data_IF_397279771977
#
_entry.id   IF_397279771977
#
_cell.length_a   1.000
_cell.length_b   1.000
_cell.length_c   1.000
_cell.angle_alpha   90.00
_cell.angle_beta   90.00
_cell.angle_gamma   90.00
#
_symmetry.space_group_name_H-M   'P 1'
#
loop_
_entity.id
_entity.type
_entity.pdbx_description
1 polymer ?
#
# COMPACT_ATOMS: atom_id res chain seq x y z
N UNK A 1 -19.96 -5.59 -7.88
CA UNK A 1 -18.44 -5.22 -8.05
C UNK A 1 -18.88 -3.58 -7.49
N UNK A 2 -18.27 -3.31 -7.07
CA UNK A 2 -18.22 -1.23 -6.99
C UNK A 2 -17.30 -1.71 -7.81
N UNK A 3 -17.24 -0.44 -8.99
CA UNK A 3 -16.61 -0.13 -10.33
C UNK A 3 -15.48 1.26 -9.84
N UNK A 4 -16.18 2.10 -9.14
CA UNK A 4 -15.04 2.97 -8.93
C UNK A 4 -15.00 3.82 -7.80
N UNK A 5 -13.54 4.26 -7.68
CA UNK A 5 -13.76 5.60 -6.02
C UNK A 5 -14.22 6.49 -6.11
N UNK A 6 -13.54 7.29 -5.39
CA UNK A 6 -13.98 8.91 -5.51
C UNK A 6 -12.88 9.28 -6.50
N UNK A 7 -12.88 10.37 -7.14
CA UNK A 7 -11.88 11.12 -8.12
C UNK A 7 -10.67 11.34 -7.18
N UNK A 8 -9.39 11.39 -7.82
CA UNK A 8 -8.34 11.37 -6.47
C UNK A 8 -8.00 12.99 -6.15
N UNK A 9 -8.84 14.12 -6.61
CA UNK A 9 -9.11 14.81 -6.18
C UNK A 9 -9.75 15.33 -4.39
N UNK A 10 -10.80 14.44 -4.17
CA UNK A 10 -11.76 14.14 -3.88
C UNK A 10 -11.06 13.64 -2.39
N UNK A 11 -10.33 12.24 -2.92
CA UNK A 11 -9.78 11.74 -2.17
C UNK A 11 -8.57 12.41 -1.56
N UNK A 12 -7.63 12.96 -1.88
CA UNK A 12 -7.01 13.75 -1.48
C UNK A 12 -7.64 15.19 -0.16
N UNK A 13 -8.81 15.42 -0.64
CA UNK A 13 -9.29 16.40 0.46
C UNK A 13 -10.24 16.08 1.33
N UNK A 14 -10.64 14.54 1.50
CA UNK A 14 -10.67 13.69 2.47
C UNK A 14 -10.06 13.31 3.58
N UNK A 15 -8.66 13.34 2.84
CA UNK A 15 -7.34 12.66 3.46
C UNK A 15 -7.12 13.97 4.25
N UNK A 16 -6.96 15.15 3.67
CA UNK A 16 -6.16 16.13 4.18
C UNK A 16 -7.26 16.59 5.55
N UNK A 17 -8.67 16.54 5.12
CA UNK A 17 -9.70 16.76 6.48
C UNK A 17 -9.45 15.94 7.29
N UNK A 18 -9.20 14.38 7.38
CA UNK A 18 -8.96 13.46 8.19
C UNK A 18 -7.75 13.33 9.21
N UNK A 19 -6.82 13.32 8.37
CA UNK A 19 -5.33 12.98 8.36
C UNK A 19 -4.81 13.32 9.92
N UNK A 20 -5.91 14.76 10.38
CA UNK A 20 -4.97 15.34 12.32
C UNK A 20 -5.77 13.37 13.21
N UNK A 21 -6.98 12.95 12.26
CA UNK A 21 -7.47 12.19 13.31
C UNK A 21 -7.46 10.84 12.82
N UNK A 22 -6.83 10.40 11.73
CA UNK A 22 -6.47 8.74 10.94
C UNK A 22 -5.63 8.13 11.66
N UNK A 23 -5.13 8.52 12.72
CA UNK A 23 -4.49 7.31 13.73
C UNK A 23 -4.99 6.45 14.38
N UNK A 24 -6.37 6.89 15.11
CA UNK A 24 -7.10 6.24 15.28
C UNK A 24 -8.31 5.49 14.48
N UNK A 25 -8.55 5.92 12.89
CA UNK A 25 -9.17 4.51 12.74
C UNK A 25 -7.93 3.43 12.19
N UNK A 26 -6.60 3.86 11.74
CA UNK A 26 -5.78 2.96 11.91
C UNK A 26 -5.74 2.27 12.28
N UNK A 27 -5.94 2.35 13.63
CA UNK A 27 -6.18 0.50 14.56
C UNK A 27 -7.00 -0.21 14.33
N UNK A 28 -8.01 0.09 13.21
CA UNK A 28 -8.61 -1.19 12.69
C UNK A 28 -7.76 -1.98 11.58
N UNK A 29 -6.77 -1.31 11.34
CA UNK A 29 -6.11 -2.19 10.09
C UNK A 29 -4.44 -2.61 10.84
N UNK A 30 -4.16 -2.19 12.30
CA UNK A 30 -3.41 -2.25 12.87
C UNK A 30 -2.55 -4.13 12.73
N UNK A 31 -3.26 -4.92 12.83
CA UNK A 31 -3.15 -6.66 12.10
C UNK A 31 -2.63 -6.70 11.37
N UNK A 32 -3.07 -6.20 10.13
CA UNK A 32 -2.55 -6.35 8.75
C UNK A 32 -1.27 -5.45 8.83
N UNK A 33 -1.06 -4.62 9.05
CA UNK A 33 0.11 -3.28 8.84
C UNK A 33 1.09 -4.21 9.44
N UNK A 34 1.26 -4.52 10.60
CA UNK A 34 1.90 -5.25 11.73
C UNK A 34 2.74 -6.90 10.92
N UNK A 35 1.67 -7.81 10.58
CA UNK A 35 1.89 -8.93 9.55
C UNK A 35 2.36 -8.44 8.56
N UNK A 36 1.99 -7.56 7.91
CA UNK A 36 3.04 -7.22 6.51
C UNK A 36 4.18 -6.44 6.73
N UNK A 37 4.23 -6.13 7.95
CA UNK A 37 5.78 -5.61 7.66
C UNK A 37 6.82 -6.52 8.28
N UNK A 38 6.25 -7.60 8.86
CA UNK A 38 6.63 -8.32 9.30
C UNK A 38 7.68 -9.49 7.89
N UNK A 39 6.17 -9.47 6.56
CA UNK A 39 6.89 -10.29 5.47
C UNK A 39 7.56 -8.88 4.41
N UNK A 40 7.95 -7.87 4.81
CA UNK A 40 8.83 -7.00 4.37
C UNK A 40 10.66 -7.54 4.14
N UNK A 41 10.47 -8.26 5.38
CA UNK A 41 12.23 -9.20 5.48
C UNK A 41 13.18 -7.95 5.13
N UNK A 42 13.06 -7.09 6.10
CA UNK A 42 14.05 -5.69 6.13
C UNK A 42 15.05 -6.32 6.95
N UNK A 43 16.22 -5.77 6.46
CA UNK A 43 17.97 -5.95 6.66
C UNK A 43 18.25 -4.40 6.93
N UNK A 44 19.22 -4.33 7.92
CA UNK A 44 19.86 -2.72 7.80
C UNK A 44 20.83 -2.61 6.13
N UNK A 45 20.84 -1.30 6.00
CA UNK A 45 21.42 -0.94 4.21
C UNK A 45 20.29 -1.08 3.47
N UNK A 46 19.37 -1.37 3.57
CA UNK A 46 18.22 -1.33 2.41
C UNK A 46 17.50 -0.01 2.43
N UNK A 47 17.33 -0.08 0.88
CA UNK A 47 16.21 1.10 0.12
C UNK A 47 15.10 0.94 0.01
N UNK A 48 14.41 1.22 1.10
CA UNK A 48 12.71 1.08 1.12
C UNK A 48 11.20 2.05 0.55
N UNK A 49 10.62 1.78 0.06
CA UNK A 49 9.78 3.04 -0.54
C UNK A 49 8.39 2.36 -0.31
N UNK A 50 7.79 3.35 1.05
CA UNK A 50 6.86 3.42 1.41
C UNK A 50 5.55 4.19 0.70
N UNK A 51 5.02 3.66 -0.28
CA UNK A 51 3.85 4.40 -0.91
C UNK A 51 2.80 4.87 -0.20
N UNK A 52 1.84 5.88 0.01
CA UNK A 52 0.83 6.22 1.03
C UNK A 52 1.52 6.00 2.29
N UNK A 53 2.32 6.44 2.59
CA UNK A 53 3.40 6.85 4.06
C UNK A 53 2.43 7.20 5.06
N UNK A 54 0.87 7.86 4.92
CA UNK A 54 0.08 8.36 5.68
C UNK A 54 0.61 9.04 6.92
N UNK A 55 0.46 9.05 7.70
CA UNK A 55 1.30 9.38 8.98
C UNK A 55 2.32 9.16 9.67
N UNK A 56 2.79 8.15 8.97
CA UNK A 56 4.09 7.84 9.64
C UNK A 56 4.94 6.92 10.34
N UNK A 57 3.42 6.34 10.93
CA UNK A 57 3.50 5.04 12.07
C UNK A 57 4.65 3.97 11.17
N UNK A 58 4.00 3.29 10.29
CA UNK A 58 4.79 1.89 9.51
C UNK A 58 6.06 2.40 8.91
N UNK A 59 6.00 4.03 8.51
CA UNK A 59 7.39 4.17 7.85
C UNK A 59 8.60 4.54 8.98
N UNK A 60 8.71 4.70 10.59
CA UNK A 60 8.95 4.90 11.42
C UNK A 60 9.74 3.92 11.98
N UNK A 61 8.77 2.24 11.78
CA UNK A 61 9.14 1.34 11.89
C UNK A 61 10.29 0.87 10.83
N UNK A 62 9.71 0.92 9.75
CA UNK A 62 10.69 0.44 8.60
C UNK A 62 12.07 1.54 8.51
N UNK A 63 11.83 2.65 9.22
CA UNK A 63 13.44 3.39 9.52
C UNK A 63 14.28 2.69 10.30
N UNK A 64 13.36 2.16 11.27
CA UNK A 64 13.97 1.49 12.16
C UNK A 64 14.70 -0.01 12.13
N UNK A 65 13.90 -0.09 11.44
CA UNK A 65 14.42 -1.78 11.26
C UNK A 65 15.85 -1.54 9.86
N UNK A 66 15.82 -0.57 9.08
CA UNK A 66 16.68 -0.82 8.21
C UNK A 66 17.95 0.11 8.52
N UNK A 67 18.07 0.76 9.78
CA UNK A 67 19.05 1.60 10.47
C UNK A 67 20.64 0.61 10.71
N UNK A 68 21.52 1.17 10.55
CA UNK A 68 21.69 2.64 10.32
C UNK A 68 21.95 3.13 9.14
N UNK A 69 22.50 2.12 8.23
CA UNK A 69 23.15 2.98 6.63
C UNK A 69 21.61 2.85 5.44
N UNK A 70 20.36 2.11 6.05
CA UNK A 70 19.32 1.94 5.62
C UNK A 70 19.07 3.55 4.96
N UNK A 71 18.01 3.23 4.16
CA UNK A 71 17.02 4.75 3.62
C UNK A 71 15.76 4.38 3.15
N UNK A 72 14.60 5.10 4.21
CA UNK A 72 13.55 4.82 3.92
C UNK A 72 12.45 5.89 2.76
N UNK A 73 12.14 5.82 2.12
CA UNK A 73 11.50 6.67 1.61
C UNK A 73 9.83 6.44 0.92
N UNK A 74 9.32 7.70 1.67
CA UNK A 74 7.92 7.80 1.55
C UNK A 74 7.15 9.30 0.64
N UNK A 75 6.18 8.63 -0.19
CA UNK A 75 5.51 9.24 -0.45
C UNK A 75 3.74 9.27 -0.26
N UNK A 76 3.46 10.73 -0.48
CA UNK A 76 1.72 10.47 -0.35
C UNK A 76 1.46 11.37 -1.23
N UNK A 77 -0.24 11.12 -1.57
CA UNK A 77 -0.95 12.65 -2.21
C UNK A 77 -1.19 13.53 -1.23
N UNK A 78 -1.20 13.18 -0.16
CA UNK A 78 -1.72 14.26 0.94
C UNK A 78 -0.39 15.12 1.31
N UNK A 79 -0.26 16.47 1.25
CA UNK A 79 0.48 17.42 1.57
C UNK A 79 0.22 17.20 3.09
N UNK A 80 -1.10 17.34 3.57
CA UNK A 80 -1.17 16.77 5.17
C UNK A 80 -0.34 15.81 6.09
N UNK A 81 -0.63 14.84 5.08
CA UNK A 81 -0.16 13.80 5.72
C UNK A 81 1.69 13.55 5.51
N UNK A 82 1.98 14.21 4.90
CA UNK A 82 3.16 13.94 4.74
C UNK A 82 4.09 15.06 5.35
N UNK A 83 3.10 16.32 6.12
CA UNK A 83 3.48 16.63 7.30
C UNK A 83 3.82 16.53 8.29
N UNK A 84 2.38 15.68 8.76
CA UNK A 84 2.46 14.61 9.76
C UNK A 84 3.70 13.41 10.04
N UNK A 85 3.68 12.86 8.55
CA UNK A 85 4.83 11.86 8.61
C UNK A 85 6.69 13.04 8.64
N UNK A 86 6.39 13.52 8.03
CA UNK A 86 7.71 14.71 8.50
C UNK A 86 7.89 14.70 9.94
N UNK A 87 7.14 15.54 10.83
CA UNK A 87 7.30 15.44 11.81
C UNK A 87 7.55 14.40 12.99
N UNK A 88 6.86 13.08 12.20
CA UNK A 88 6.98 11.81 12.99
C UNK A 88 8.77 11.00 12.98
N UNK A 89 8.84 11.66 11.19
CA UNK A 89 10.40 10.38 11.53
C UNK A 89 11.51 11.72 10.77
N UNK A 90 11.04 12.68 10.21
CA UNK A 90 12.33 13.19 9.53
C UNK A 90 13.16 12.43 8.63
N UNK A 91 12.10 11.95 7.98
CA UNK A 91 12.34 11.07 6.88
C UNK A 91 12.03 11.75 5.49
N UNK A 92 13.34 11.49 4.48
CA UNK A 92 12.86 12.06 2.43
C UNK A 92 12.00 11.58 2.55
N UNK A 93 10.57 12.47 2.00
CA UNK A 93 9.43 12.62 1.41
C UNK A 93 9.00 13.28 0.57
N UNK A 94 7.95 13.07 -0.08
CA UNK A 94 7.38 13.12 -1.75
C UNK A 94 6.25 13.42 -1.78
N UNK A 95 5.61 14.65 -2.71
CA UNK A 95 4.39 14.76 -2.53
C UNK A 95 3.87 13.94 -3.92
N UNK A 96 3.61 12.63 -4.65
CA UNK A 96 3.64 12.28 -5.54
C UNK A 96 2.38 10.86 -5.86
N UNK A 97 1.89 10.93 -6.52
CA UNK A 97 0.99 10.17 -7.16
C UNK A 97 1.56 8.87 -7.54
N UNK A 98 0.81 7.27 -6.68
CA UNK A 98 1.27 5.90 -7.25
C UNK A 98 1.48 5.81 -8.63
N UNK A 99 0.62 6.19 -9.45
CA UNK A 99 0.70 5.80 -11.18
C UNK A 99 1.70 6.56 -11.62
N UNK A 100 2.10 7.18 -11.20
CA UNK A 100 3.72 7.93 -11.56
C UNK A 100 5.07 8.37 -10.34
N UNK A 101 5.67 7.81 -9.65
CA UNK A 101 6.58 7.41 -9.00
C UNK A 101 7.60 8.34 -9.19
N UNK A 102 8.47 9.16 -8.73
CA UNK A 102 9.36 10.32 -9.34
C UNK A 102 10.66 9.62 -8.76
N UNK A 103 10.85 8.38 -9.22
CA UNK A 103 12.19 7.44 -8.85
C UNK A 103 12.06 6.65 -10.13
N UNK A 104 13.60 6.46 -10.22
CA UNK A 104 14.71 5.88 -11.24
C UNK A 104 13.68 4.57 -11.25
N UNK A 105 14.04 3.47 -12.32
CA UNK A 105 13.61 2.12 -12.56
C UNK A 105 15.08 1.40 -11.75
N UNK A 106 14.80 0.63 -11.09
CA UNK A 106 15.44 -0.60 -10.53
C UNK A 106 16.41 -0.05 -8.80
N UNK A 107 15.90 0.70 -8.24
CA UNK A 107 15.80 1.29 -7.49
C UNK A 107 16.01 1.03 -5.82
N UNK A 108 14.95 0.37 -5.45
CA UNK A 108 14.51 -0.05 -3.81
C UNK A 108 14.75 -1.55 -3.84
N UNK A 109 15.11 -1.88 -2.72
CA UNK A 109 15.07 -3.47 -2.53
C UNK A 109 13.14 -3.77 -2.16
N UNK A 110 13.09 -3.12 -2.04
CA UNK A 110 11.32 -3.35 -0.67
C UNK A 110 10.50 -2.36 -1.07
N UNK A 111 9.25 -2.28 -1.68
CA UNK A 111 8.49 -1.58 -1.59
C UNK A 111 6.87 -1.97 -0.75
N UNK A 112 7.01 -1.19 0.08
CA UNK A 112 5.58 -1.27 1.28
C UNK A 112 4.17 0.02 0.93
N UNK A 113 2.80 -1.10 0.63
CA UNK A 113 1.49 -0.58 0.45
C UNK A 113 0.61 -0.74 0.71
N UNK A 114 0.28 0.42 1.64
CA UNK A 114 -1.21 -0.36 2.32
C UNK A 114 -1.86 0.32 2.43
N UNK A 115 -3.17 -0.01 1.54
CA UNK A 115 -4.86 0.19 1.84
C UNK A 115 -4.85 1.92 0.69
N UNK A 116 -3.73 2.14 -0.11
CA UNK A 116 -3.30 2.58 -1.31
C UNK A 116 -4.16 2.60 -2.53
N UNK A 117 -4.21 0.98 -3.18
CA UNK A 117 -4.83 1.08 -4.43
C UNK A 117 -6.26 0.75 -4.04
N UNK A 118 -6.83 0.82 -3.06
CA UNK A 118 -8.01 0.99 -2.36
C UNK A 118 -8.56 2.38 -2.99
N UNK A 119 -7.69 3.06 -2.62
CA UNK A 119 -8.42 4.42 -3.68
C UNK A 119 -8.12 4.70 -4.66
N UNK A 120 -6.87 4.02 -5.36
CA UNK A 120 -6.69 4.44 -6.61
C UNK A 120 -8.00 4.40 -7.83
N UNK A 121 -8.39 4.89 -8.50
CA UNK A 121 -9.04 4.34 -9.80
C UNK A 121 -8.82 2.59 -10.26
N UNK A 122 -10.00 2.11 -10.80
CA UNK A 122 -9.76 0.53 -11.33
C UNK A 122 -8.73 0.99 -12.72
N UNK A 123 -8.89 1.99 -13.24
CA UNK A 123 -8.37 2.17 -14.32
C UNK A 123 -6.52 2.39 -14.52
N UNK A 124 -6.42 2.95 -13.31
CA UNK A 124 -5.04 3.69 -12.57
C UNK A 124 -4.10 2.20 -12.01
N UNK A 125 -4.90 1.34 -11.57
CA UNK A 125 -4.33 0.10 -10.67
C UNK A 125 -3.11 -0.38 -11.76
N UNK A 126 -3.60 -0.89 -13.10
CA UNK A 126 -2.25 -1.12 -13.97
C UNK A 126 -0.84 -0.38 -13.68
N UNK A 127 -1.28 0.91 -14.19
CA UNK A 127 -0.17 1.98 -14.49
C UNK A 127 0.58 1.98 -12.98
N UNK A 128 -0.22 2.45 -11.57
CA UNK A 128 0.74 2.21 -10.64
C UNK A 128 1.42 0.78 -9.95
N UNK A 129 0.82 -0.58 -10.03
CA UNK A 129 1.46 -2.00 -10.23
C UNK A 129 2.85 -2.19 -11.12
N UNK A 130 2.45 -1.60 -12.57
CA UNK A 130 3.85 -0.97 -13.30
C UNK A 130 4.88 -0.29 -13.19
N UNK A 131 4.49 0.93 -12.06
CA UNK A 131 5.56 2.14 -11.37
C UNK A 131 6.28 1.17 -10.24
N UNK A 132 5.36 0.05 -9.36
CA UNK A 132 5.72 -0.44 -8.35
C UNK A 132 7.16 -1.39 -9.02
N UNK A 133 6.83 -2.30 -10.14
CA UNK A 133 7.58 -3.20 -10.42
C UNK A 133 8.74 -2.64 -11.39
N UNK A 134 8.52 -1.37 -11.73
CA UNK A 134 9.41 -0.97 -12.45
C UNK A 134 10.78 -0.02 -11.48
N UNK A 135 10.33 0.39 -10.33
CA UNK A 135 10.96 0.84 -9.77
C UNK A 135 11.99 0.15 -8.03
N UNK A 136 11.13 -1.39 -8.29
CA UNK A 136 12.30 -2.47 -7.64
C UNK A 136 13.26 -2.98 -8.39
N UNK A 137 14.03 -3.28 -7.75
CA UNK A 137 15.29 -4.03 -8.21
C UNK A 137 14.65 -5.62 -8.59
N UNK A 138 15.60 -5.98 -9.58
CA UNK A 138 15.55 -7.24 -9.81
C UNK A 138 15.60 -7.92 -8.63
N UNK A 139 14.59 -9.36 -8.21
CA UNK A 139 14.47 -9.51 -6.88
C UNK A 139 14.25 -9.36 -5.91
N UNK A 140 13.42 -7.80 -6.15
CA UNK A 140 13.08 -6.92 -5.34
C UNK A 140 11.94 -7.52 -4.82
N UNK A 141 11.32 -6.91 -3.72
CA UNK A 141 9.72 -7.36 -3.14
C UNK A 141 9.09 -6.40 -2.78
N UNK A 142 7.50 -6.69 -3.12
CA UNK A 142 6.46 -5.89 -2.94
C UNK A 142 5.84 -6.31 -2.23
N UNK A 143 5.47 -5.69 -0.80
CA UNK A 143 4.36 -6.13 0.38
C UNK A 143 2.76 -5.14 -0.07
N UNK A 144 2.00 -5.62 -0.28
CA UNK A 144 0.57 -4.91 -0.15
C UNK A 144 -0.64 -4.95 0.11
N UNK A 145 -1.26 -4.09 1.10
CA UNK A 145 -2.34 -4.83 1.65
C UNK A 145 -3.51 -4.43 0.72
N UNK A 146 -4.34 -4.80 1.14
CA UNK A 146 -5.84 -3.82 0.17
C UNK A 146 -6.99 -4.82 1.27
N UNK A 147 -8.38 -3.84 1.34
CA UNK A 147 -9.70 -4.62 1.38
C UNK A 147 -9.89 -5.61 0.78
N UNK A 148 -10.37 -6.77 1.18
CA UNK A 148 -10.93 -7.94 0.17
C UNK A 148 -12.80 -8.29 0.48
N UNK A 149 -12.80 -8.99 0.00
CA UNK A 149 -14.66 -9.68 -0.33
C UNK A 149 -14.56 -10.79 1.37
N UNK A 150 -13.63 -11.08 1.42
CA UNK A 150 -13.51 -11.93 2.61
C UNK A 150 -14.19 -13.28 2.44
N UNK A 151 -13.80 -14.31 3.11
CA UNK A 151 -13.80 -16.10 2.82
C UNK A 151 -15.07 -16.31 3.77
N UNK A 152 -15.47 -15.81 4.91
CA UNK A 152 -15.81 -16.30 6.13
C UNK A 152 -17.65 -15.54 6.05
N UNK A 153 -18.52 -16.44 6.44
CA UNK A 153 -20.25 -15.59 6.19
C UNK A 153 -19.98 -14.15 6.67
N UNK A 154 -19.24 -14.08 8.20
CA UNK A 154 -19.83 -13.04 8.77
C UNK A 154 -18.63 -12.24 7.88
N UNK A 155 -18.00 -11.81 7.58
CA UNK A 155 -17.07 -10.75 6.19
C UNK A 155 -17.47 -10.38 5.55
N UNK A 156 -18.34 -11.97 5.02
CA UNK A 156 -19.68 -11.28 3.65
C UNK A 156 -20.50 -10.56 3.81
N UNK A 157 -21.19 -10.90 4.88
CA UNK A 157 -22.31 -9.81 5.28
C UNK A 157 -21.79 -8.59 6.30
N UNK A 158 -20.72 -8.30 6.63
CA UNK A 158 -20.44 -6.93 7.28
C UNK A 158 -19.83 -6.43 5.82
N UNK A 159 -19.29 -7.18 4.58
CA UNK A 159 -18.71 -6.57 3.10
C UNK A 159 -19.98 -6.06 2.34
N UNK A 160 -21.09 -7.13 2.58
CA UNK A 160 -22.32 -6.59 2.04
C UNK A 160 -22.53 -5.11 2.34
N UNK A 161 -22.50 -4.77 3.48
CA UNK A 161 -23.21 -3.62 4.52
C UNK A 161 -21.97 -2.69 4.19
N UNK A 162 -20.89 -2.76 3.86
CA UNK A 162 -19.99 -2.00 3.43
C UNK A 162 -19.88 -1.62 1.99
N UNK A 163 -20.36 -2.35 1.04
CA UNK A 163 -20.88 -2.22 -0.05
C UNK A 163 -21.84 -0.94 -0.40
N UNK A 164 -22.84 -1.59 0.61
CA UNK A 164 -24.34 -0.83 0.45
C UNK A 164 -23.99 0.63 0.60
N UNK A 165 -23.30 0.96 1.81
CA UNK A 165 -23.11 2.24 2.31
C UNK A 165 -21.80 2.86 1.68
N UNK A 166 -20.93 2.51 0.57
CA UNK A 166 -20.25 2.85 -0.22
C UNK A 166 -21.17 3.22 -1.57
N UNK A 167 -22.28 2.78 -1.79
CA UNK A 167 -22.93 3.13 -3.37
C UNK A 167 -23.59 3.72 -2.40
N UNK A 168 -24.45 4.12 -1.34
CA UNK A 168 -24.79 5.84 -1.23
C UNK A 168 -24.07 7.21 -0.63
N UNK A 169 -22.54 6.87 -0.33
CA UNK A 169 -21.52 7.73 -0.27
C UNK A 169 -20.90 6.99 0.31
N UNK A 170 -19.30 7.35 -0.94
CA UNK A 170 -18.30 6.52 -1.00
C UNK A 170 -17.26 6.90 -0.05
N UNK A 171 -17.84 8.56 0.66
CA UNK A 171 -17.19 9.54 1.92
C UNK A 171 -17.53 8.65 3.46
N UNK A 172 -18.53 7.90 3.17
CA UNK A 172 -18.56 6.94 4.49
C UNK A 172 -18.10 5.70 4.85
N UNK A 173 -16.82 5.31 3.61
CA UNK A 173 -16.36 4.33 3.38
C UNK A 173 -14.79 4.77 3.51
N UNK A 174 -14.60 5.97 3.47
CA UNK A 174 -13.00 6.83 3.60
C UNK A 174 -12.52 6.48 1.91
N UNK A 175 -13.22 6.21 0.90
CA UNK A 175 -13.05 5.51 -0.24
C UNK A 175 -12.44 4.50 -0.64
N UNK A 176 -12.24 3.69 0.22
CA UNK A 176 -11.65 2.48 0.31
C UNK A 176 -12.80 1.38 0.05
N UNK A 177 -12.36 0.75 -1.23
CA UNK A 177 -13.29 -0.56 -1.86
C UNK A 177 -12.57 -1.82 -1.74
N UNK A 178 -13.03 -2.84 -1.68
CA UNK A 178 -12.65 -4.48 -1.83
C UNK A 178 -12.20 -4.47 -3.00
N UNK A 179 -10.61 -4.93 -3.35
CA UNK A 179 -10.23 -5.36 -4.31
C UNK A 179 -9.54 -7.12 -4.46
N UNK A 180 -9.25 -7.19 -5.76
CA UNK A 180 -8.85 -8.44 -5.38
C UNK A 180 -7.43 -8.66 -6.01
N UNK A 181 -6.45 -8.29 -5.21
CA UNK A 181 -5.29 -7.84 -5.23
C UNK A 181 -4.04 -8.82 -5.76
N UNK A 182 -4.14 -9.72 -5.46
CA UNK A 182 -3.70 -11.06 -5.91
C UNK A 182 -3.44 -11.34 -7.42
N UNK A 183 -5.22 -11.20 -8.07
CA UNK A 183 -5.39 -10.82 -9.51
C UNK A 183 -4.99 -9.83 -10.10
N UNK A 184 -4.93 -9.01 -9.57
CA UNK A 184 -3.63 -7.57 -10.41
C UNK A 184 -2.59 -7.74 -10.23
N UNK A 185 -2.07 -8.08 -9.38
CA UNK A 185 -0.76 -8.12 -9.04
C UNK A 185 0.35 -9.33 -9.96
N UNK A 186 -0.42 -10.51 -9.85
CA UNK A 186 -0.18 -11.80 -10.81
C UNK A 186 -0.24 -11.16 -12.71
N UNK A 187 -1.34 -10.23 -13.05
CA UNK A 187 -1.59 -10.01 -14.36
C UNK A 187 -0.38 -8.89 -14.26
N UNK A 188 1.11 -8.21 -13.70
CA UNK A 188 1.86 -7.48 -13.85
C UNK A 188 2.67 -8.99 -13.76
N UNK A 189 3.07 -10.18 -13.69
CA UNK A 189 4.31 -11.02 -14.35
C UNK A 189 4.60 -11.23 -12.89
N UNK A 190 4.70 -10.22 -11.96
CA UNK A 190 5.53 -10.33 -10.84
C UNK A 190 4.99 -11.73 -9.89
N UNK A 191 5.86 -12.92 -9.44
CA UNK A 191 5.71 -13.85 -8.66
C UNK A 191 5.17 -13.65 -7.20
N UNK A 192 3.49 -14.39 -6.90
CA UNK A 192 3.37 -14.16 -5.38
C UNK A 192 3.94 -15.38 -4.50
N UNK A 193 4.78 -15.02 -4.33
CA UNK A 193 5.30 -16.07 -2.83
C UNK A 193 4.67 -16.20 -1.70
N UNK A 194 3.50 -15.64 -1.20
CA UNK A 194 3.01 -15.20 0.15
C UNK A 194 1.61 -14.20 0.05
N UNK A 195 0.78 -14.98 0.41
CA UNK A 195 -0.46 -14.28 0.25
C UNK A 195 -1.53 -15.09 1.50
N UNK A 196 -2.32 -14.16 2.03
CA UNK A 196 -3.06 -14.19 3.20
C UNK A 196 -4.65 -13.17 3.15
N UNK A 197 -5.37 -13.76 3.77
CA UNK A 197 -6.89 -13.02 4.12
C UNK A 197 -6.48 -12.95 5.63
N UNK A 198 -6.73 -11.48 6.21
CA UNK A 198 -7.00 -11.79 7.47
C UNK A 198 -8.04 -10.79 8.10
N UNK A 199 -8.70 -10.81 9.00
CA UNK A 199 -10.07 -10.20 9.48
C UNK A 199 -9.75 -9.72 10.87
N UNK A 200 -10.01 -8.50 10.67
CA UNK A 200 -10.07 -7.68 12.15
C UNK A 200 -11.54 -6.77 12.16
N UNK A 201 -11.88 -7.15 12.83
CA UNK A 201 -13.20 -6.89 13.24
C UNK A 201 -14.67 -6.76 12.71
N UNK A 202 -14.18 -8.00 11.69
CA UNK A 202 -15.30 -8.70 10.57
C UNK A 202 -14.71 -7.74 9.22
N UNK A 203 -13.75 -6.79 8.89
CA UNK A 203 -12.81 -6.12 8.10
C UNK A 203 -11.79 -6.89 7.48
N UNK A 204 -12.19 -7.68 6.29
CA UNK A 204 -11.36 -8.98 5.51
C UNK A 204 -10.33 -7.44 4.81
N UNK A 205 -8.71 -7.97 5.01
CA UNK A 205 -7.82 -7.71 4.26
C UNK A 205 -6.60 -8.65 3.71
N UNK A 206 -6.11 -8.46 2.66
CA UNK A 206 -5.38 -9.16 2.02
C UNK A 206 -4.40 -8.52 1.73
N UNK A 207 -3.25 -9.59 2.23
CA UNK A 207 -1.88 -9.50 2.28
C UNK A 207 -0.96 -10.37 1.40
N UNK A 208 -0.30 -9.58 0.12
CA UNK A 208 0.62 -10.04 -0.52
C UNK A 208 1.84 -10.26 -1.11
N UNK A 209 3.05 -10.75 -0.37
CA UNK A 209 4.30 -10.70 -1.31
C UNK A 209 4.19 -10.71 -2.19
N UNK A 210 4.40 -9.94 -3.37
CA UNK A 210 5.19 -9.99 -4.66
C UNK A 210 6.30 -9.81 -5.04
N UNK A 211 7.33 -10.93 -5.54
CA UNK A 211 8.38 -10.58 -6.25
C UNK A 211 8.47 -10.14 -7.41
N UNK A 212 9.85 -8.97 -7.68
CA UNK A 212 9.76 -8.94 -9.00
C UNK A 212 11.18 -9.99 -9.57
N UNK A 213 10.92 -10.39 -10.46
CA UNK A 213 11.27 -11.52 -11.49
C UNK A 213 12.93 -10.97 -11.40
N UNK A 214 13.99 -12.08 -11.54
CA UNK A 214 15.57 -11.57 -11.12
C UNK A 214 16.01 -11.64 -12.54
N UNK A 215 16.44 -10.03 -13.31
CA UNK A 215 17.59 -10.22 -14.53
C UNK A 215 18.34 -11.57 -15.13
N UNK A 216 17.51 -12.05 -15.67
CA UNK A 216 17.91 -13.63 -16.28
C UNK A 216 19.53 -12.69 -16.75
N UNK A 217 20.48 -13.77 -16.36
CA UNK A 217 21.74 -13.44 -16.23
C UNK A 217 22.33 -13.08 -17.35
N UNK A 218 22.72 -12.21 -18.02
CA UNK A 218 23.91 -12.11 -19.30
C UNK A 218 24.91 -13.31 -18.53
N UNK A 219 24.78 -14.51 -18.92
CA UNK A 219 26.27 -15.43 -18.75
C UNK A 219 27.43 -14.96 -19.55
N UNK A 220 28.08 -14.99 -18.26
CA UNK A 220 29.72 -14.10 -18.86
C UNK A 220 30.10 -15.33 -19.49
N UNK A 221 30.19 -14.39 -20.87
CA UNK A 221 31.08 -15.46 -22.31
C UNK A 221 32.28 -15.58 -21.83
#
# INVERSE_FOLDING_TARGET
>A
MITDTLPPQDVLRLYDRIGPRYDWFAALEGHAKALALEHLDLSPGMRVLDVGVGTGREHMHIQHMIAPDGLAFGLDLSGVMLRLCQSRTGAPLCQADACRLPYPADNFDRLYVAYVLDLVPLSGIPAALDEFQRVLKPGGYLVAISMTEGTSLPNRVIMAAWKLAYRLSPYTCAGCRPLRLAQMVEATGMGIGYQTVISQLGLPSEIIVARKAPQAGTSPG
#
